data_IF_660790575839
#
_entry.id   IF_660790575839
#
_cell.length_a   1.000
_cell.length_b   1.000
_cell.length_c   1.000
_cell.angle_alpha   90.00
_cell.angle_beta   90.00
_cell.angle_gamma   90.00
#
_symmetry.space_group_name_H-M   'P 1'
#
loop_
_entity.id
_entity.type
_entity.pdbx_description
1 polymer ?
#
# COMPACT_ATOMS: atom_id res chain seq x y z
N UNK A 1 -34.64 23.06 4.41
CA UNK A 1 -33.07 23.04 4.90
C UNK A 1 -32.71 22.59 3.92
N UNK A 2 -32.06 23.58 2.74
CA UNK A 2 -30.92 23.58 1.60
C UNK A 2 -29.18 23.17 2.38
N UNK A 3 -29.31 22.10 2.43
CA UNK A 3 -27.68 21.55 2.20
C UNK A 3 -26.97 22.32 1.05
N UNK A 4 -25.97 22.91 1.62
CA UNK A 4 -25.27 23.75 0.76
C UNK A 4 -24.22 22.38 0.37
N UNK A 5 -23.79 22.18 -1.23
CA UNK A 5 -22.97 21.54 -1.37
C UNK A 5 -21.41 22.29 -1.46
N UNK A 6 -20.37 21.63 -0.83
CA UNK A 6 -18.84 22.12 -1.03
C UNK A 6 -18.44 23.15 -1.94
N UNK A 7 -19.07 23.01 -3.07
CA UNK A 7 -18.46 23.57 -3.99
C UNK A 7 -19.27 24.86 -3.98
N UNK A 8 -20.47 24.71 -3.86
CA UNK A 8 -21.15 26.45 -2.91
C UNK A 8 -20.91 26.95 -2.21
N UNK A 9 -20.70 26.13 -1.41
CA UNK A 9 -19.93 26.90 -0.15
C UNK A 9 -18.78 28.02 -0.74
N UNK A 10 -17.99 27.46 -1.11
CA UNK A 10 -16.83 27.67 -1.74
C UNK A 10 -16.52 28.77 -2.12
N UNK A 11 -17.96 29.07 -3.50
CA UNK A 11 -18.07 30.05 -4.29
C UNK A 11 -18.55 30.80 -3.73
N UNK A 12 -19.21 30.90 -2.75
CA UNK A 12 -19.95 31.99 -2.31
C UNK A 12 -19.00 33.08 -0.89
N UNK A 13 -18.25 32.30 -0.22
CA UNK A 13 -16.74 32.90 -0.15
C UNK A 13 -15.84 33.40 -0.50
N UNK A 14 -15.58 32.99 -1.70
CA UNK A 14 -14.72 33.01 -2.72
C UNK A 14 -15.43 34.75 -3.48
N UNK A 15 -16.81 34.72 -3.36
CA UNK A 15 -17.71 36.16 -4.05
C UNK A 15 -17.68 37.10 -2.75
N UNK A 16 -17.69 37.03 -1.64
CA UNK A 16 -17.44 37.55 -0.29
C UNK A 16 -19.02 37.94 0.37
N UNK A 17 -19.39 36.99 -0.42
CA UNK A 17 -21.31 36.77 0.36
C UNK A 17 -21.38 36.42 1.63
N UNK A 18 -21.14 36.78 2.47
CA UNK A 18 -21.55 36.70 4.19
C UNK A 18 -23.15 35.59 4.17
N UNK A 19 -22.73 34.30 4.00
CA UNK A 19 -23.64 33.23 4.54
C UNK A 19 -24.17 33.05 6.08
N UNK A 20 -24.54 34.11 6.50
CA UNK A 20 -25.26 34.31 7.62
C UNK A 20 -26.12 32.96 8.04
N UNK A 21 -25.97 31.81 8.11
CA UNK A 21 -26.26 30.73 8.09
C UNK A 21 -25.83 30.14 9.21
N UNK A 22 -26.88 29.13 10.01
CA UNK A 22 -26.54 28.82 11.18
C UNK A 22 -25.77 27.22 10.99
N UNK A 23 -25.07 27.09 10.07
CA UNK A 23 -24.62 25.57 9.71
C UNK A 23 -22.90 25.15 10.32
N UNK A 24 -22.73 24.81 10.95
CA UNK A 24 -21.32 24.18 12.02
C UNK A 24 -20.51 24.44 10.71
N UNK A 25 -20.96 23.96 10.18
CA UNK A 25 -19.46 23.64 8.68
C UNK A 25 -19.10 24.79 7.64
N UNK A 26 -20.10 25.71 7.70
CA UNK A 26 -20.02 27.22 7.36
C UNK A 26 -19.05 27.88 8.37
N UNK A 27 -19.23 28.27 9.35
CA UNK A 27 -18.34 28.86 10.63
C UNK A 27 -16.52 27.66 10.32
N UNK A 28 -17.19 26.83 10.29
CA UNK A 28 -15.38 25.92 10.34
C UNK A 28 -14.82 26.42 8.84
N UNK A 29 -15.55 26.34 7.39
CA UNK A 29 -14.62 26.58 6.22
C UNK A 29 -14.43 28.41 6.71
N UNK A 30 -15.30 28.93 6.99
CA UNK A 30 -14.63 30.57 7.60
C UNK A 30 -13.47 30.41 8.49
N UNK A 31 -13.27 30.04 9.49
CA UNK A 31 -12.00 29.88 10.51
C UNK A 31 -10.88 28.98 9.61
N UNK A 32 -10.76 28.17 8.64
CA UNK A 32 -10.02 27.53 8.25
C UNK A 32 -9.65 28.38 6.66
N UNK A 33 -10.64 29.16 5.85
CA UNK A 33 -9.93 30.42 4.88
C UNK A 33 -9.14 30.92 5.51
N UNK A 34 -9.57 31.80 7.16
CA UNK A 34 -9.38 32.93 7.86
C UNK A 34 -7.57 32.40 7.91
N UNK A 35 -7.33 30.94 9.02
CA UNK A 35 -6.11 30.83 8.89
C UNK A 35 -5.40 30.68 8.21
N UNK A 36 -5.80 30.11 6.85
CA UNK A 36 -5.17 30.12 5.35
C UNK A 36 -4.51 31.27 4.62
N UNK A 37 -5.58 32.20 4.82
CA UNK A 37 -5.22 33.84 4.56
C UNK A 37 -3.91 34.25 5.28
N UNK A 38 -3.93 33.61 6.38
CA UNK A 38 -2.71 34.59 6.96
C UNK A 38 -1.00 33.70 6.77
N UNK A 39 -0.49 34.81 6.20
CA UNK A 39 0.69 34.37 5.77
C UNK A 39 1.65 33.40 6.81
N UNK A 40 2.01 32.25 6.45
CA UNK A 40 2.54 30.92 7.35
C UNK A 40 4.01 32.24 8.00
N UNK A 41 4.06 32.12 9.49
CA UNK A 41 5.06 33.30 10.26
C UNK A 41 6.28 31.94 10.10
N UNK A 42 6.57 31.03 9.70
CA UNK A 42 7.58 30.26 9.42
C UNK A 42 7.48 29.79 7.95
N UNK A 43 8.60 29.73 7.20
CA UNK A 43 9.28 28.96 6.05
C UNK A 43 9.01 27.60 6.03
N UNK A 44 8.74 26.93 5.18
CA UNK A 44 8.95 25.20 5.16
C UNK A 44 10.43 25.03 5.43
N UNK A 45 10.96 24.48 6.17
CA UNK A 45 12.00 23.90 6.84
C UNK A 45 13.09 23.42 5.36
N UNK A 46 13.79 23.54 5.13
CA UNK A 46 14.86 23.57 3.60
C UNK A 46 14.54 22.08 3.37
N UNK A 47 14.31 20.61 4.27
CA UNK A 47 14.34 19.56 4.66
C UNK A 47 12.92 19.03 4.29
N UNK A 48 11.94 19.64 4.15
CA UNK A 48 10.47 19.14 3.99
C UNK A 48 10.25 19.07 2.65
N UNK A 49 10.52 19.65 1.49
CA UNK A 49 10.72 18.81 0.18
C UNK A 49 11.59 17.45 0.22
N UNK A 50 12.47 17.74 0.72
CA UNK A 50 13.16 16.38 0.47
C UNK A 50 12.75 14.99 1.77
N UNK A 51 12.01 15.23 2.38
CA UNK A 51 11.22 13.96 3.05
C UNK A 51 9.67 14.11 2.16
N UNK A 52 9.05 14.61 1.86
CA UNK A 52 7.68 14.56 1.36
C UNK A 52 7.97 13.70 0.03
N UNK A 53 9.38 13.98 -1.03
CA UNK A 53 9.67 13.22 -1.89
C UNK A 53 10.58 12.05 -1.38
N UNK A 54 11.18 11.61 -0.47
CA UNK A 54 11.49 10.62 0.29
C UNK A 54 10.38 9.23 0.31
N UNK A 55 9.06 9.98 0.71
CA UNK A 55 8.05 9.38 1.55
C UNK A 55 6.89 8.93 0.33
N UNK A 56 7.11 10.00 -1.28
CA UNK A 56 6.36 9.39 -2.22
C UNK A 56 6.97 8.81 -2.66
N UNK A 57 8.53 8.38 -3.05
CA UNK A 57 9.29 7.38 -3.60
C UNK A 57 9.21 6.01 -3.28
N UNK A 58 9.49 6.43 -1.50
CA UNK A 58 8.78 4.93 -0.96
C UNK A 58 7.80 4.15 -1.13
N UNK A 59 6.34 4.89 -0.55
CA UNK A 59 5.34 4.51 -1.43
C UNK A 59 5.29 4.09 -2.88
N UNK A 60 5.39 4.30 -3.77
CA UNK A 60 5.94 4.30 -4.96
C UNK A 60 6.85 3.13 -5.49
N UNK A 61 7.49 2.94 -4.79
CA UNK A 61 8.42 1.96 -4.97
C UNK A 61 8.02 0.28 -4.01
N UNK A 62 7.07 0.95 -2.92
CA UNK A 62 6.74 -0.58 -2.00
C UNK A 62 5.52 -1.04 -3.63
N UNK A 63 5.06 -0.07 -4.11
CA UNK A 63 3.61 -0.50 -4.62
C UNK A 63 4.45 -1.50 -6.04
N UNK A 64 5.47 -0.88 -6.73
CA UNK A 64 6.20 -1.27 -7.65
C UNK A 64 6.55 -2.59 -7.56
N UNK A 65 7.30 -2.94 -5.93
CA UNK A 65 8.13 -4.23 -5.95
C UNK A 65 6.70 -5.15 -5.47
N UNK A 66 6.09 -4.85 -5.00
CA UNK A 66 4.79 -5.93 -5.21
C UNK A 66 4.25 -6.50 -6.44
N UNK A 67 4.40 -5.65 -7.60
CA UNK A 67 3.74 -5.96 -8.53
C UNK A 67 4.53 -6.74 -9.50
N UNK A 68 6.16 -6.47 -9.44
CA UNK A 68 7.29 -6.97 -9.57
C UNK A 68 7.29 -8.67 -9.20
N UNK A 69 7.53 -8.45 -7.68
CA UNK A 69 7.05 -10.11 -7.15
C UNK A 69 5.67 -11.13 -7.42
N UNK A 70 4.86 -10.45 -7.77
CA UNK A 70 3.31 -11.13 -8.50
C UNK A 70 3.79 -11.30 -9.52
N UNK A 71 4.31 -10.23 -10.51
CA UNK A 71 4.51 -10.90 -11.89
C UNK A 71 5.86 -11.93 -12.52
N UNK A 72 6.74 -11.93 -11.57
CA UNK A 72 7.59 -12.96 -11.52
C UNK A 72 7.31 -14.28 -10.76
N UNK A 73 6.26 -14.21 -9.69
CA UNK A 73 5.69 -15.21 -9.19
C UNK A 73 4.82 -15.92 -10.38
N UNK A 74 4.51 -15.18 -10.93
CA UNK A 74 3.10 -15.60 -12.21
C UNK A 74 3.88 -16.10 -13.03
N UNK A 75 5.44 -16.06 -13.79
CA UNK A 75 5.90 -16.49 -14.92
C UNK A 75 6.51 -17.80 -14.24
N UNK A 76 7.10 -17.97 -12.74
CA UNK A 76 7.45 -18.87 -12.53
C UNK A 76 6.15 -20.05 -12.67
N UNK A 77 5.09 -19.37 -11.91
CA UNK A 77 3.77 -20.53 -11.95
C UNK A 77 3.56 -21.32 -13.69
N UNK A 78 3.95 -19.94 -14.57
CA UNK A 78 3.41 -20.09 -16.01
C UNK A 78 4.76 -21.49 -16.21
N UNK A 79 6.03 -20.99 -16.18
CA UNK A 79 7.00 -22.10 -16.30
C UNK A 79 6.98 -23.72 -15.76
N UNK A 80 6.19 -23.68 -13.93
CA UNK A 80 6.03 -24.92 -13.92
C UNK A 80 5.12 -25.43 -14.67
N UNK A 81 4.01 -24.91 -15.18
CA UNK A 81 3.10 -25.84 -15.74
C UNK A 81 3.17 -25.87 -17.20
N UNK A 82 4.11 -25.15 -17.54
CA UNK A 82 4.48 -25.74 -19.32
C UNK A 82 5.44 -26.51 -19.03
N UNK A 83 6.32 -26.67 -18.01
CA UNK A 83 7.33 -27.89 -17.96
C UNK A 83 6.21 -29.37 -17.73
N UNK A 84 5.77 -29.32 -17.17
CA UNK A 84 5.06 -30.50 -16.62
C UNK A 84 3.74 -30.80 -17.55
N UNK A 85 3.09 -29.85 -18.35
CA UNK A 85 3.15 -30.04 -20.27
C UNK A 85 3.20 -30.61 -20.87
N UNK A 86 4.60 -30.20 -21.40
CA UNK A 86 5.39 -30.85 -22.16
C UNK A 86 5.69 -31.96 -21.60
N UNK A 87 5.66 -32.76 -19.39
CA UNK A 87 6.77 -33.64 -19.94
C UNK A 87 5.28 -34.78 -20.06
N UNK A 88 4.00 -34.35 -19.58
CA UNK A 88 2.67 -35.00 -19.78
C UNK A 88 2.96 -35.40 -21.16
N UNK A 89 3.50 -34.43 -22.32
CA UNK A 89 3.15 -34.83 -23.72
C UNK A 89 4.11 -35.68 -24.20
N UNK A 90 5.20 -35.63 -24.14
CA UNK A 90 6.24 -36.63 -23.86
C UNK A 90 6.32 -38.09 -23.21
N UNK A 91 6.07 -37.55 -21.84
CA UNK A 91 5.59 -38.98 -21.23
C UNK A 91 4.79 -39.19 -20.23
N UNK A 92 3.44 -39.34 -20.38
CA UNK A 92 2.17 -39.63 -19.62
C UNK A 92 2.60 -40.04 -18.15
N UNK A 93 3.47 -41.21 -18.26
CA UNK A 93 4.06 -42.12 -17.17
C UNK A 93 4.79 -41.46 -16.46
N UNK A 94 5.57 -40.85 -16.93
CA UNK A 94 6.55 -39.94 -15.84
C UNK A 94 5.63 -38.94 -15.46
N UNK A 95 5.09 -38.27 -16.13
CA UNK A 95 4.09 -37.38 -15.25
C UNK A 95 2.93 -37.25 -14.38
N UNK A 96 2.60 -38.84 -14.48
CA UNK A 96 2.16 -38.97 -13.44
C UNK A 96 3.21 -39.34 -11.93
N UNK A 97 4.40 -40.54 -12.19
CA UNK A 97 5.10 -40.43 -11.17
C UNK A 97 5.24 -39.00 -10.22
N UNK A 98 5.51 -38.12 -11.36
CA UNK A 98 5.70 -36.76 -10.60
C UNK A 98 4.63 -36.42 -9.44
N UNK A 99 3.06 -36.54 -10.14
CA UNK A 99 2.42 -35.98 -9.13
C UNK A 99 2.33 -36.93 -7.87
N UNK A 100 2.72 -38.69 -8.34
CA UNK A 100 2.32 -38.99 -7.22
C UNK A 100 3.47 -39.07 -6.08
N UNK A 101 4.49 -38.77 -6.49
CA UNK A 101 5.70 -38.20 -5.69
C UNK A 101 5.57 -36.68 -5.02
N UNK A 102 4.53 -36.32 -5.77
CA UNK A 102 4.72 -34.79 -4.82
C UNK A 102 3.53 -35.02 -3.72
N UNK A 103 2.61 -35.91 -4.07
CA UNK A 103 1.44 -35.90 -3.18
C UNK A 103 1.79 -36.90 -1.87
N UNK A 104 2.84 -37.62 -2.21
CA UNK A 104 3.66 -38.41 -0.84
C UNK A 104 4.49 -37.87 -0.12
N UNK A 105 4.88 -36.38 -0.87
CA UNK A 105 5.72 -35.64 0.08
C UNK A 105 5.43 -34.29 0.18
N UNK A 106 3.74 -34.34 0.28
CA UNK A 106 3.02 -33.17 0.31
C UNK A 106 3.17 -32.66 1.57
N UNK A 107 3.48 -33.68 2.76
CA UNK A 107 3.67 -32.98 4.04
C UNK A 107 4.93 -32.11 4.21
N UNK A 108 6.32 -32.72 3.82
CA UNK A 108 7.47 -32.05 3.73
C UNK A 108 7.46 -30.56 3.04
N UNK A 109 6.43 -30.51 1.72
CA UNK A 109 6.38 -29.29 0.68
C UNK A 109 5.34 -28.11 2.24
N UNK A 110 4.09 -28.85 2.49
CA UNK A 110 3.46 -28.22 3.57
C UNK A 110 4.51 -27.52 4.92
N UNK A 111 5.72 -28.26 5.77
CA UNK A 111 6.38 -28.15 6.66
C UNK A 111 6.92 -27.00 6.06
N UNK A 112 8.12 -26.78 4.99
CA UNK A 112 8.88 -26.52 4.35
C UNK A 112 7.83 -24.56 4.00
N UNK A 113 6.72 -24.84 3.51
CA UNK A 113 6.34 -23.13 3.22
C UNK A 113 5.59 -23.10 5.02
N UNK A 114 5.46 -23.77 5.80
CA UNK A 114 5.04 -22.96 7.33
C UNK A 114 6.48 -22.24 8.04
N UNK A 115 7.42 -23.36 7.90
CA UNK A 115 8.87 -22.56 8.24
C UNK A 115 9.38 -21.34 7.56
N UNK A 116 9.28 -21.50 6.44
CA UNK A 116 9.33 -20.16 5.79
C UNK A 116 8.26 -18.86 6.12
N UNK A 117 6.80 -19.01 6.45
CA UNK A 117 6.07 -18.17 6.55
C UNK A 117 6.11 -18.21 8.15
N UNK A 118 6.39 -18.94 9.19
CA UNK A 118 6.60 -18.40 10.28
C UNK A 118 7.93 -17.39 10.06
N UNK A 119 8.94 -17.66 9.66
CA UNK A 119 10.33 -17.08 9.68
C UNK A 119 10.16 -15.59 9.10
N UNK A 120 9.21 -14.88 7.81
CA UNK A 120 8.60 -14.37 7.43
C UNK A 120 7.80 -13.41 8.50
N UNK A 121 7.05 -13.81 9.64
CA UNK A 121 5.88 -13.75 10.04
C UNK A 121 6.83 -12.76 11.29
N UNK A 122 7.81 -13.43 11.45
CA UNK A 122 8.88 -13.55 12.75
C UNK A 122 9.66 -12.42 12.08
N UNK A 123 10.42 -12.14 11.30
CA UNK A 123 10.81 -10.73 10.16
C UNK A 123 10.13 -9.76 10.41
N UNK A 124 9.04 -9.82 10.45
CA UNK A 124 7.85 -8.82 10.03
C UNK A 124 7.56 -8.30 11.53
N UNK A 125 7.47 -9.06 12.34
CA UNK A 125 7.41 -8.78 14.34
C UNK A 125 8.73 -8.20 14.05
N UNK A 126 9.56 -8.80 14.38
CA UNK A 126 10.87 -8.04 14.61
C UNK A 126 11.34 -7.02 14.43
N UNK A 127 11.42 -6.87 13.13
CA UNK A 127 12.11 -5.51 12.06
C UNK A 127 10.93 -4.24 12.65
N UNK A 128 9.42 -4.43 12.50
CA UNK A 128 8.81 -3.00 12.94
C UNK A 128 9.04 -2.53 14.44
N UNK A 129 9.94 -3.32 15.38
CA UNK A 129 10.01 -2.54 16.44
C UNK A 129 11.87 -2.24 16.89
N UNK A 130 12.11 -0.93 15.87
CA UNK A 130 12.91 -0.05 16.78
C UNK A 130 12.35 1.34 15.76
N UNK A 131 12.17 2.44 16.72
CA UNK A 131 12.70 3.72 17.07
C UNK A 131 11.17 4.53 17.75
N UNK A 132 11.44 4.43 18.87
CA UNK A 132 10.37 5.34 19.74
C UNK A 132 10.87 5.37 21.17
N UNK A 133 12.47 4.91 21.50
CA UNK A 133 13.07 5.05 22.79
C UNK A 133 14.44 5.46 22.74
N UNK A 134 14.43 6.52 21.88
CA UNK A 134 16.06 7.44 22.34
C UNK A 134 14.95 9.00 21.79
N UNK A 135 14.29 9.73 22.66
CA UNK A 135 15.08 10.98 22.77
C UNK A 135 14.34 11.68 24.51
N UNK A 136 16.04 11.71 24.78
CA UNK A 136 15.59 12.72 26.14
C UNK A 136 15.78 13.60 26.26
#
# INVERSE_FOLDING_TARGET
MKKFNDEEIQTALDAGENLASADENVALYELLFTELGKAPQSSLPLSFSAVLIRKIKLAQQRRQDIKLNITVGLLLLFGLVTAYGSLAVFSAHTAKQVIQMLNHYKGICLLTFLTLMLFYLGDRTLVQRPKSAVID
#
